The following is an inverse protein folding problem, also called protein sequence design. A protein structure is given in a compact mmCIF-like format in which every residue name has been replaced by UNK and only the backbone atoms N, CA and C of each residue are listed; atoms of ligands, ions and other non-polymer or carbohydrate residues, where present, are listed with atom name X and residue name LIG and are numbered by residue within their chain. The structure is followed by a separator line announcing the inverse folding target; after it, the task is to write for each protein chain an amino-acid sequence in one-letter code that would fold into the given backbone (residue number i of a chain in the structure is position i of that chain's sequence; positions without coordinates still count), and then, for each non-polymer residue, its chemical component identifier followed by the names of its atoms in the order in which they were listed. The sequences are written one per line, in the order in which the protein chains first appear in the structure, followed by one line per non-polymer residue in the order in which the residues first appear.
data_IF_402117538338
#
_entry.id   IF_402117538338
#
_cell.length_a   1.000
_cell.length_b   1.000
_cell.length_c   1.000
_cell.angle_alpha   90.00
_cell.angle_beta   90.00
_cell.angle_gamma   90.00
#
_symmetry.space_group_name_H-M   'P 1'
#
loop_
_entity.id
_entity.type
_entity.pdbx_description
1 polymer ?
#
# COMPACT_ATOMS: atom_id res chain seq x y z
N UNK A 1 -4.40 23.01 7.87
CA UNK A 1 -4.22 21.80 7.90
C UNK A 1 -2.88 20.87 7.78
N UNK A 2 -2.14 19.87 9.11
CA UNK A 2 -1.41 19.75 8.58
C UNK A 2 -1.15 18.24 8.30
N UNK A 3 -1.22 17.87 6.95
CA UNK A 3 -1.76 16.51 7.01
C UNK A 3 -0.50 15.65 6.34
N UNK A 4 0.35 15.41 7.14
CA UNK A 4 1.66 15.32 7.42
C UNK A 4 1.35 13.82 8.55
N UNK A 5 0.19 12.82 8.31
CA UNK A 5 0.67 11.88 9.37
C UNK A 5 1.50 10.82 9.00
N UNK A 6 2.42 10.71 9.51
CA UNK A 6 3.61 9.88 9.68
C UNK A 6 3.65 8.37 9.38
N UNK A 7 2.83 7.70 8.25
CA UNK A 7 2.62 6.19 8.18
C UNK A 7 3.73 5.83 8.49
N UNK A 8 4.04 4.75 8.97
CA UNK A 8 5.18 4.04 9.38
C UNK A 8 5.32 2.55 8.59
N UNK A 9 6.46 2.37 7.95
CA UNK A 9 7.06 1.65 6.60
C UNK A 9 6.91 -0.14 7.84
N UNK A 10 6.48 -1.08 6.88
CA UNK A 10 6.65 -2.10 7.65
C UNK A 10 7.53 -2.60 7.30
N UNK A 11 7.05 -4.46 7.69
CA UNK A 11 8.09 -5.55 6.66
C UNK A 11 7.31 -6.20 5.71
N UNK A 12 6.07 -6.29 5.91
CA UNK A 12 5.11 -6.38 4.90
C UNK A 12 5.04 -6.06 3.14
N UNK A 13 5.18 -6.96 2.18
CA UNK A 13 5.61 -6.90 1.01
C UNK A 13 4.66 -8.07 0.12
N UNK A 14 4.38 -7.29 -0.94
CA UNK A 14 3.84 -7.79 -1.91
C UNK A 14 3.92 -7.35 -3.19
N UNK A 15 4.24 -8.76 -4.35
CA UNK A 15 4.60 -8.49 -5.28
C UNK A 15 3.08 -7.54 -6.13
N UNK A 16 3.54 -7.28 -7.80
CA UNK A 16 2.37 -6.55 -8.77
C UNK A 16 1.30 -7.70 -8.49
N UNK A 17 1.41 -8.99 -8.69
CA UNK A 17 0.45 -9.96 -9.37
C UNK A 17 -0.45 -10.45 -8.11
N UNK A 18 0.59 -10.39 -6.79
CA UNK A 18 -0.46 -10.53 -5.22
C UNK A 18 -1.45 -9.39 -5.11
N UNK A 19 -0.97 -8.25 -5.71
CA UNK A 19 -2.02 -6.92 -5.05
C UNK A 19 -2.85 -7.07 -6.47
N UNK A 20 -2.98 -7.19 -7.60
CA UNK A 20 -4.05 -7.36 -8.18
C UNK A 20 -4.78 -8.36 -7.69
N UNK A 21 -4.10 -9.73 -7.41
CA UNK A 21 -4.99 -10.81 -6.78
C UNK A 21 -6.28 -9.88 -5.62
N UNK A 22 -5.36 -9.27 -4.53
CA UNK A 22 -5.59 -8.96 -3.62
C UNK A 22 -7.03 -7.73 -3.66
N UNK A 23 -7.03 -7.13 -5.03
CA UNK A 23 -8.16 -5.92 -4.89
C UNK A 23 -8.83 -6.49 -6.26
N UNK A 24 -8.42 -7.78 -6.44
CA UNK A 24 -9.56 -8.15 -7.78
C UNK A 24 -9.06 -7.53 -8.89
N UNK A 25 -8.05 -6.71 -9.29
CA UNK A 25 -7.93 -6.10 -10.17
C UNK A 25 -7.17 -6.89 -11.69
N UNK A 26 -7.99 -6.70 -12.88
CA UNK A 26 -7.59 -7.21 -14.30
C UNK A 26 -5.87 -7.24 -14.50
N UNK A 27 -5.33 -7.58 -15.06
CA UNK A 27 -3.77 -7.72 -15.77
C UNK A 27 -3.66 -6.80 -16.34
N UNK A 28 -4.47 -6.16 -17.15
CA UNK A 28 -4.24 -5.08 -17.96
C UNK A 28 -4.35 -3.56 -17.20
N UNK A 29 -5.04 -4.30 -16.03
CA UNK A 29 -5.64 -2.21 -15.44
C UNK A 29 -4.30 -1.28 -14.69
N UNK A 30 -4.22 -0.02 -14.88
CA UNK A 30 -3.27 0.58 -14.33
C UNK A 30 -3.03 0.61 -13.41
N UNK A 31 -1.98 0.00 -12.53
CA UNK A 31 -2.03 -0.07 -11.29
C UNK A 31 -1.26 1.50 -10.36
N UNK A 32 -2.30 2.04 -9.76
CA UNK A 32 -1.58 3.67 -9.28
C UNK A 32 -0.14 3.57 -8.41
N UNK A 33 0.72 4.09 -8.32
CA UNK A 33 1.62 4.14 -7.72
C UNK A 33 1.47 4.13 -6.17
N UNK A 34 0.28 4.20 -5.77
CA UNK A 34 0.13 4.48 -4.30
C UNK A 34 -1.57 3.78 -4.01
N UNK A 35 -1.73 2.65 -3.27
CA UNK A 35 -2.74 2.31 -2.75
C UNK A 35 -3.63 2.15 -1.91
N UNK A 36 -4.35 3.16 -1.41
CA UNK A 36 -4.52 3.90 0.14
C UNK A 36 -5.53 2.15 0.71
N UNK A 37 -5.27 1.90 1.89
CA UNK A 37 -6.08 0.58 2.67
C UNK A 37 -6.59 1.32 3.98
N UNK A 38 -7.13 0.74 4.29
CA UNK A 38 -7.84 0.92 5.38
C UNK A 38 -6.91 1.47 6.64
N UNK A 39 -6.21 0.80 7.02
CA UNK A 39 -4.93 0.98 7.73
C UNK A 39 -3.63 1.50 7.01
N UNK A 40 -4.03 2.40 6.32
CA UNK A 40 -2.70 3.17 5.57
C UNK A 40 -2.80 2.95 4.01
N UNK A 41 -1.56 2.74 3.53
CA UNK A 41 -1.85 2.19 2.00
C UNK A 41 -0.06 1.71 1.61
N UNK A 42 -0.19 0.75 0.65
CA UNK A 42 0.89 0.48 -0.34
C UNK A 42 1.26 1.22 -1.38
N UNK A 43 2.82 1.52 -1.23
CA UNK A 43 3.70 1.86 -2.28
C UNK A 43 4.55 0.84 -2.93
N UNK A 44 5.12 1.86 -4.12
CA UNK A 44 5.95 0.46 -4.54
C UNK A 44 7.23 1.22 -4.60
N UNK A 45 7.95 -0.22 -4.26
CA UNK A 45 9.63 0.19 -4.03
C UNK A 45 10.23 -0.57 -4.62
N UNK A 46 10.68 -0.39 -5.91
CA UNK A 46 11.69 -1.25 -6.68
C UNK A 46 10.56 -2.15 -7.09
N UNK A 47 10.99 -3.12 -7.84
CA UNK A 47 10.00 -4.52 -7.91
C UNK A 47 8.88 -5.03 -6.89
N UNK A 48 9.16 -5.13 -5.96
CA UNK A 48 8.26 -4.83 -4.97
C UNK A 48 7.01 -3.31 -4.24
N UNK A 49 6.16 -3.77 -3.59
CA UNK A 49 5.28 -3.25 -3.15
C UNK A 49 5.48 -3.06 -1.30
N UNK A 50 5.03 -2.03 -0.35
CA UNK A 50 5.22 -2.36 0.85
C UNK A 50 4.32 -1.56 1.46
N UNK A 51 3.68 -1.82 2.43
CA UNK A 51 2.69 -1.67 3.23
C UNK A 51 2.90 -0.73 4.02
N UNK A 52 2.51 0.55 4.52
CA UNK A 52 3.00 1.76 5.24
C UNK A 52 1.31 2.16 5.83
N UNK A 53 1.52 1.65 7.46
CA UNK A 53 0.53 1.69 8.04
C UNK A 53 0.47 3.21 8.76
N UNK A 54 -0.73 3.59 9.40
CA UNK A 54 -0.63 4.65 10.48
C UNK A 54 -0.43 3.91 11.47
N UNK A 55 0.09 4.76 12.69
CA UNK A 55 0.13 4.41 14.18
C UNK A 55 -1.22 4.47 15.08
N UNK A 56 -1.60 5.14 14.54
CA UNK A 56 -3.34 5.31 15.21
C UNK A 56 -4.49 4.42 14.92
N UNK A 57 -3.88 3.63 14.08
CA UNK A 57 -5.09 2.43 14.00
C UNK A 57 -4.19 1.07 14.94
N UNK A 58 -3.35 1.05 16.02
CA UNK A 58 -2.60 -0.07 16.98
C UNK A 58 -3.59 0.66 17.99
N UNK A 59 -3.89 1.45 18.37
CA UNK A 59 -4.36 2.20 19.38
C UNK A 59 -5.47 2.01 20.22
#
# INVERSE_FOLDING_TARGET
MNWAQTLRRTDETATEAELRKLFDMEPDEELPLCIPVCIGEWRREGDLWRVYTDPTWEA
#
